data_IF_916592104449
#
_entry.id   IF_916592104449
#
_cell.length_a   1.000
_cell.length_b   1.000
_cell.length_c   1.000
_cell.angle_alpha   90.00
_cell.angle_beta   90.00
_cell.angle_gamma   90.00
#
_symmetry.space_group_name_H-M   'P 1'
#
loop_
_entity.id
_entity.type
_entity.pdbx_description
1 polymer ?
#
# COMPACT_ATOMS: atom_id res chain seq x y z
N UNK A 1 -15.50 -22.59 0.07
CA UNK A 1 -14.64 -22.40 -1.68
C UNK A 1 -13.41 -21.92 -0.63
N UNK A 2 -12.67 -22.54 -1.83
CA UNK A 2 -10.98 -21.70 -1.47
C UNK A 2 -10.83 -20.43 -1.44
N UNK A 3 -9.64 -19.48 -0.83
CA UNK A 3 -9.76 -18.32 -1.26
C UNK A 3 -8.87 -18.53 -2.91
N UNK A 4 -7.99 -19.16 -3.22
CA UNK A 4 -7.74 -19.07 -4.64
C UNK A 4 -8.38 -19.24 -5.78
N UNK A 5 -9.79 -20.28 -5.97
CA UNK A 5 -11.11 -19.83 -6.08
C UNK A 5 -11.52 -18.83 -6.85
N UNK A 6 -11.98 -17.89 -5.25
CA UNK A 6 -12.67 -17.19 -5.14
C UNK A 6 -12.25 -16.07 -5.76
N UNK A 7 -10.99 -15.78 -5.88
CA UNK A 7 -9.68 -15.02 -6.44
C UNK A 7 -9.78 -14.78 -8.47
N UNK A 8 -9.46 -16.02 -8.86
CA UNK A 8 -9.73 -16.53 -9.82
C UNK A 8 -10.99 -15.84 -10.53
N UNK A 9 -11.95 -16.64 -9.96
CA UNK A 9 -13.08 -15.83 -10.59
C UNK A 9 -13.54 -14.54 -10.53
N UNK A 10 -12.95 -13.93 -9.38
CA UNK A 10 -13.22 -12.67 -10.03
C UNK A 10 -12.15 -11.79 -10.50
N UNK A 11 -11.13 -12.51 -10.92
CA UNK A 11 -10.11 -11.87 -12.24
C UNK A 11 -10.68 -11.96 -13.46
N UNK A 12 -11.14 -13.62 -13.61
CA UNK A 12 -12.07 -13.66 -14.87
C UNK A 12 -13.28 -12.85 -15.13
N UNK A 13 -13.74 -12.46 -13.90
CA UNK A 13 -15.35 -11.77 -14.46
C UNK A 13 -14.87 -9.76 -14.25
N UNK A 14 -13.85 -9.71 -13.74
CA UNK A 14 -12.90 -8.70 -14.24
C UNK A 14 -12.36 -8.07 -15.48
N UNK A 15 -11.69 -9.22 -15.73
CA UNK A 15 -11.30 -9.40 -17.75
C UNK A 15 -12.57 -9.52 -18.48
N UNK A 16 -14.08 -10.13 -17.82
CA UNK A 16 -14.63 -10.41 -19.07
C UNK A 16 -15.77 -8.85 -19.03
N UNK A 17 -15.99 -7.94 -18.12
CA UNK A 17 -16.30 -6.76 -17.72
C UNK A 17 -15.65 -5.19 -18.54
N UNK A 18 -14.18 -5.56 -18.14
CA UNK A 18 -13.38 -4.88 -19.58
C UNK A 18 -13.09 -5.26 -20.71
N UNK A 19 -13.50 -6.22 -21.05
CA UNK A 19 -13.35 -6.40 -22.57
C UNK A 19 -12.10 -6.84 -23.10
N UNK A 20 -11.15 -7.41 -22.29
CA UNK A 20 -9.46 -7.49 -22.07
C UNK A 20 -9.35 -8.67 -22.59
N UNK A 21 -8.36 -9.30 -23.89
CA UNK A 21 -7.80 -9.89 -24.42
C UNK A 21 -6.45 -10.51 -23.06
N UNK A 22 -6.41 -12.03 -23.43
CA UNK A 22 -4.98 -12.50 -22.80
C UNK A 22 -3.90 -11.71 -22.99
N UNK A 23 -3.60 -10.89 -24.86
CA UNK A 23 -2.59 -10.19 -24.69
C UNK A 23 -2.37 -9.15 -24.33
N UNK A 24 -3.54 -8.21 -24.19
CA UNK A 24 -3.61 -7.20 -23.45
C UNK A 24 -3.14 -7.01 -21.80
N UNK A 25 -3.46 -8.34 -21.50
CA UNK A 25 -3.14 -8.62 -19.64
C UNK A 25 -1.46 -8.80 -20.16
N UNK A 26 -0.76 -9.33 -21.02
CA UNK A 26 0.21 -9.92 -21.30
C UNK A 26 1.26 -9.02 -21.79
N UNK A 27 0.82 -7.73 -22.50
CA UNK A 27 1.47 -6.44 -22.29
C UNK A 27 1.96 -5.79 -21.35
N UNK A 28 1.10 -5.80 -19.93
CA UNK A 28 1.36 -5.05 -19.00
C UNK A 28 1.57 -6.00 -17.88
N UNK A 29 2.46 -7.42 -17.99
CA UNK A 29 2.39 -8.02 -16.84
C UNK A 29 3.50 -9.29 -17.87
N UNK A 30 4.86 -9.30 -17.07
CA UNK A 30 5.92 -10.71 -17.56
C UNK A 30 5.31 -12.24 -17.76
N UNK A 31 4.07 -12.18 -18.08
CA UNK A 31 3.46 -13.40 -18.68
C UNK A 31 3.30 -13.52 -19.95
N UNK A 32 3.61 -14.49 -20.27
CA UNK A 32 2.79 -15.40 -21.69
C UNK A 32 1.30 -15.44 -21.89
N UNK A 33 1.11 -15.29 -22.95
CA UNK A 33 -0.42 -15.75 -23.47
C UNK A 33 -0.69 -16.85 -23.08
N UNK A 34 -0.03 -18.05 -23.34
CA UNK A 34 -0.21 -18.98 -23.22
C UNK A 34 -0.19 -19.23 -21.58
N UNK A 35 0.43 -19.00 -20.64
CA UNK A 35 0.53 -19.00 -19.44
C UNK A 35 -0.52 -18.32 -19.01
N UNK A 36 -0.64 -16.87 -19.02
CA UNK A 36 -2.46 -16.66 -18.56
C UNK A 36 -3.75 -17.55 -19.14
N UNK A 37 -3.49 -17.80 -20.40
CA UNK A 37 -4.71 -18.98 -20.50
C UNK A 37 -4.46 -20.16 -19.41
N UNK A 38 -3.80 -20.35 -19.41
CA UNK A 38 -3.59 -21.71 -17.67
C UNK A 38 -3.81 -21.28 -16.96
N UNK A 39 -3.47 -20.28 -16.60
CA UNK A 39 -3.99 -19.84 -15.44
C UNK A 39 -5.09 -19.78 -14.83
N UNK A 40 -6.05 -18.86 -15.56
CA UNK A 40 -6.97 -18.47 -15.73
C UNK A 40 -8.42 -20.13 -16.08
N UNK A 41 -7.72 -20.76 -16.64
CA UNK A 41 -8.66 -22.11 -16.95
C UNK A 41 -8.11 -23.49 -15.81
N UNK A 42 -6.91 -22.93 -14.91
CA UNK A 42 -6.82 -24.51 -13.95
C UNK A 42 -6.58 -23.58 -12.50
N UNK A 43 -7.08 -22.65 -12.32
CA UNK A 43 -6.87 -21.39 -11.14
C UNK A 43 -6.10 -22.17 -10.08
N UNK A 44 -4.98 -22.25 -10.67
CA UNK A 44 -3.83 -22.93 -9.55
C UNK A 44 -3.99 -22.00 -8.10
N UNK A 45 -2.97 -22.71 -7.39
CA UNK A 45 -1.86 -22.18 -6.51
C UNK A 45 -1.08 -21.72 -6.99
N UNK A 46 -1.45 -20.19 -6.82
CA UNK A 46 -0.20 -19.41 -7.52
C UNK A 46 0.28 -18.45 -6.75
N UNK A 47 1.47 -17.80 -6.58
CA UNK A 47 2.08 -16.51 -5.99
C UNK A 47 1.10 -15.42 -5.78
N UNK A 48 1.10 -14.80 -4.44
CA UNK A 48 0.67 -13.94 -3.96
C UNK A 48 0.66 -12.62 -4.77
N UNK A 49 2.18 -12.42 -5.39
CA UNK A 49 2.51 -11.55 -6.28
C UNK A 49 1.84 -11.50 -7.78
N UNK A 50 1.92 -12.28 -7.77
CA UNK A 50 1.29 -12.68 -9.56
C UNK A 50 0.14 -12.26 -9.39
N UNK A 51 -0.88 -12.52 -8.26
CA UNK A 51 -2.22 -12.25 -8.14
C UNK A 51 -2.43 -10.42 -7.95
N UNK A 52 -1.06 -9.61 -8.30
CA UNK A 52 -0.87 -8.64 -7.81
C UNK A 52 -0.52 -7.83 -8.93
N UNK A 53 -0.01 -8.82 -9.74
CA UNK A 53 0.54 -8.05 -11.01
C UNK A 53 -0.93 -8.40 -11.94
N UNK A 54 -1.12 -9.62 -12.15
CA UNK A 54 -2.81 -9.45 -13.34
C UNK A 54 -3.92 -8.88 -12.67
N UNK A 55 -3.75 -8.18 -10.93
CA UNK A 55 -4.42 -7.33 -10.81
C UNK A 55 -4.37 -5.92 -11.17
N UNK A 56 -3.04 -5.23 -11.82
CA UNK A 56 -3.28 -4.11 -11.97
C UNK A 56 -3.21 -4.05 -13.46
N UNK A 57 -2.90 -5.22 -14.05
CA UNK A 57 -2.86 -5.04 -15.62
C UNK A 57 -4.55 -4.96 -15.83
N UNK A 58 -5.46 -5.44 -15.02
CA UNK A 58 -6.73 -5.50 -14.99
C UNK A 58 -7.38 -4.10 -14.68
N UNK A 59 -6.10 -2.84 -13.94
CA UNK A 59 -7.21 -2.33 -13.08
C UNK A 59 -7.95 -2.46 -12.08
N UNK A 60 -8.03 -3.49 -11.33
CA UNK A 60 -8.71 -3.70 -10.43
C UNK A 60 -8.07 -3.91 -9.31
N UNK A 61 -8.59 -3.28 -7.95
CA UNK A 61 -8.19 -3.16 -6.54
C UNK A 61 -7.85 -4.94 -5.92
N UNK A 62 -6.46 -4.71 -4.61
CA UNK A 62 -6.57 -6.12 -4.02
C UNK A 62 -7.85 -6.00 -3.34
N UNK A 63 -8.45 -5.08 -2.49
CA UNK A 63 -9.72 -5.19 -2.02
C UNK A 63 -10.91 -5.89 -2.90
N UNK A 64 -10.95 -5.92 -3.95
CA UNK A 64 -12.40 -6.64 -4.88
C UNK A 64 -11.82 -7.89 -5.16
N UNK A 65 -10.45 -8.02 -5.56
CA UNK A 65 -9.99 -9.47 -6.15
C UNK A 65 -10.09 -10.35 -4.83
N UNK A 66 -9.57 -10.11 -3.37
CA UNK A 66 -9.96 -10.66 -2.10
C UNK A 66 -11.50 -10.76 -1.90
N UNK A 67 -12.03 -9.80 -2.42
CA UNK A 67 -13.56 -10.25 -2.09
C UNK A 67 -13.75 -9.66 -0.38
N UNK A 68 -12.91 -8.43 -0.37
CA UNK A 68 -12.81 -7.83 1.14
C UNK A 68 -13.65 -6.72 0.47
N UNK A 69 -13.82 -5.97 1.84
CA UNK A 69 -14.15 -4.45 1.59
C UNK A 69 -13.10 -3.51 1.90
N UNK A 70 -12.80 -2.76 1.15
CA UNK A 70 -12.03 -1.26 1.06
C UNK A 70 -11.68 -1.18 2.63
N UNK A 71 -10.72 -1.42 3.24
CA UNK A 71 -10.21 -0.87 4.83
C UNK A 71 -8.96 0.37 4.88
N UNK A 72 -9.58 1.77 5.00
CA UNK A 72 -8.35 2.91 5.24
C UNK A 72 -7.21 2.69 5.84
N UNK A 73 -7.41 1.92 6.58
CA UNK A 73 -6.14 1.57 7.50
C UNK A 73 -4.95 0.82 7.25
N UNK A 74 -5.40 0.01 6.12
CA UNK A 74 -4.48 -0.30 5.55
C UNK A 74 -3.88 0.03 4.11
N UNK A 75 -2.60 0.06 4.17
CA UNK A 75 -1.54 -0.03 2.94
C UNK A 75 -1.18 -1.30 2.08
N UNK A 76 -2.03 -1.27 0.95
CA UNK A 76 -2.06 -2.50 0.39
C UNK A 76 -0.79 -2.30 -0.53
N UNK A 77 0.21 -4.17 -0.41
CA UNK A 77 1.11 -4.15 -1.44
C UNK A 77 1.11 -3.83 -2.68
N UNK A 78 2.29 -3.37 -3.46
CA UNK A 78 2.13 -2.86 -5.07
C UNK A 78 2.47 -4.07 -5.47
N UNK A 79 3.64 -4.84 -4.74
CA UNK A 79 4.43 -6.04 -5.29
C UNK A 79 4.36 -6.91 -4.91
N UNK A 80 5.29 -8.10 -5.28
CA UNK A 80 5.49 -9.28 -4.58
C UNK A 80 6.28 -8.64 -3.62
N UNK A 81 7.13 -8.33 -3.68
CA UNK A 81 8.36 -7.78 -2.52
C UNK A 81 7.51 -7.12 -1.05
N UNK A 82 7.21 -6.43 -1.28
CA UNK A 82 6.17 -5.67 -0.75
C UNK A 82 4.95 -6.78 0.42
N UNK A 83 4.38 -7.74 -0.70
CA UNK A 83 3.52 -8.39 0.23
C UNK A 83 4.30 -9.40 1.25
N UNK A 84 5.37 -9.59 0.71
CA UNK A 84 6.23 -10.77 1.57
C UNK A 84 6.69 -10.12 2.75
N UNK A 85 6.87 -9.40 2.78
CA UNK A 85 7.82 -8.06 3.54
C UNK A 85 6.34 -7.68 4.74
N UNK A 86 5.50 -7.23 3.99
CA UNK A 86 4.43 -7.08 5.02
C UNK A 86 3.50 -8.16 6.07
N UNK A 87 3.66 -9.35 5.07
CA UNK A 87 2.55 -11.04 5.69
C UNK A 87 3.50 -11.50 6.46
N UNK A 88 5.40 -11.12 6.79
CA UNK A 88 6.34 -11.59 7.86
C UNK A 88 6.24 -10.41 8.80
N UNK A 89 5.94 -9.20 8.83
CA UNK A 89 5.80 -8.08 9.76
C UNK A 89 4.57 -8.38 10.70
N UNK A 90 3.41 -8.79 10.17
CA UNK A 90 2.52 -8.82 10.62
C UNK A 90 2.72 -10.57 11.11
N UNK A 91 2.77 -11.49 10.47
CA UNK A 91 3.15 -12.45 11.08
C UNK A 91 3.65 -12.42 12.54
N UNK A 92 4.64 -11.74 12.21
CA UNK A 92 5.69 -11.62 13.74
C UNK A 92 5.37 -10.68 15.17
N UNK A 93 4.18 -9.93 14.61
CA UNK A 93 3.47 -9.04 15.72
C UNK A 93 2.22 -10.33 16.00
N UNK A 94 1.96 -11.01 15.71
CA UNK A 94 0.79 -12.25 16.32
C UNK A 94 1.37 -12.61 16.75
N UNK A 95 2.87 -12.87 16.94
CA UNK A 95 3.75 -14.00 18.00
C UNK A 95 4.76 -13.53 19.04
N UNK A 96 4.99 -12.40 18.84
CA UNK A 96 5.58 -10.97 19.63
C UNK A 96 4.86 -10.23 20.75
N UNK A 97 4.49 -10.18 22.12
CA UNK A 97 3.75 -8.96 22.34
C UNK A 97 4.40 -7.63 22.41
N UNK A 98 4.20 -6.70 22.93
CA UNK A 98 5.06 -5.51 23.05
C UNK A 98 6.22 -5.76 23.78
N UNK A 99 6.10 -6.73 24.59
CA UNK A 99 7.34 -6.71 25.85
C UNK A 99 8.26 -7.55 25.05
N UNK A 100 8.17 -8.13 24.22
CA UNK A 100 9.14 -9.17 23.76
C UNK A 100 9.27 -10.42 23.75
N UNK A 101 7.85 -11.07 24.84
CA UNK A 101 7.94 -12.25 24.81
C UNK A 101 6.82 -13.03 23.81
N UNK A 102 7.30 -14.35 23.63
CA UNK A 102 6.88 -14.91 22.54
C UNK A 102 5.40 -15.74 23.36
N UNK A 103 3.96 -15.25 22.39
CA UNK A 103 3.05 -15.38 22.42
C UNK A 103 2.78 -17.23 22.34
N UNK A 104 3.46 -17.45 21.19
CA UNK A 104 3.28 -19.07 20.56
C UNK A 104 4.51 -19.35 20.04
N UNK A 105 5.06 -20.01 20.62
CA UNK A 105 6.21 -20.88 19.88
C UNK A 105 6.13 -21.21 18.53
N UNK A 106 6.91 -20.50 17.23
CA UNK A 106 7.24 -20.42 16.50
C UNK A 106 7.20 -22.05 15.98
N UNK A 107 7.46 -22.71 16.35
CA UNK A 107 7.34 -24.10 16.65
C UNK A 107 6.05 -25.14 16.63
N UNK A 108 5.02 -24.12 17.80
CA UNK A 108 4.07 -24.90 17.83
C UNK A 108 3.02 -24.59 16.86
N UNK A 109 3.12 -23.61 16.21
CA UNK A 109 2.35 -22.95 14.90
C UNK A 109 2.93 -23.41 13.82
N UNK A 110 4.23 -23.89 13.44
CA UNK A 110 4.55 -24.35 12.51
C UNK A 110 3.87 -26.21 12.30
N UNK A 111 4.14 -26.69 13.48
CA UNK A 111 4.03 -28.09 13.32
C UNK A 111 1.94 -28.21 13.34
N UNK A 112 1.29 -27.07 13.46
CA UNK A 112 -0.07 -27.14 13.20
C UNK A 112 -0.39 -26.99 11.75
N UNK A 113 0.04 -26.03 11.10
CA UNK A 113 0.13 -25.51 9.58
C UNK A 113 1.01 -26.32 8.61
N UNK A 114 1.99 -27.28 9.26
CA UNK A 114 2.53 -28.26 8.55
C UNK A 114 3.51 -28.32 8.11
N UNK A 115 4.15 -29.44 7.67
CA UNK A 115 5.54 -29.82 7.61
C UNK A 115 6.11 -29.03 6.31
N UNK A 116 5.49 -29.14 5.35
CA UNK A 116 6.17 -28.38 3.77
C UNK A 116 6.41 -27.28 4.42
N UNK A 117 5.20 -26.31 4.78
CA UNK A 117 5.39 -24.62 5.44
C UNK A 117 6.80 -24.48 6.57
N UNK A 118 6.92 -25.37 7.40
CA UNK A 118 8.28 -24.80 8.34
C UNK A 118 9.35 -25.18 7.35
N UNK A 119 9.18 -26.27 6.80
CA UNK A 119 10.78 -26.70 5.80
C UNK A 119 11.17 -24.68 5.04
N UNK A 120 9.68 -24.89 4.29
CA UNK A 120 9.92 -23.85 3.58
C UNK A 120 10.39 -22.07 4.65
N UNK A 121 9.67 -22.24 5.36
CA UNK A 121 10.08 -21.18 6.43
C UNK A 121 11.70 -20.76 6.63
N UNK A 122 11.92 -22.32 7.16
CA UNK A 122 13.42 -22.38 7.51
C UNK A 122 14.42 -22.21 6.75
N UNK A 123 14.11 -22.29 5.25
CA UNK A 123 14.95 -22.25 3.87
C UNK A 123 14.99 -20.99 3.69
N UNK A 124 14.21 -20.08 4.10
CA UNK A 124 14.39 -17.96 3.71
C UNK A 124 13.32 -18.74 2.21
N UNK A 125 12.61 -19.51 1.71
CA UNK A 125 12.29 -19.84 0.49
C UNK A 125 10.73 -19.54 0.23
N UNK A 126 10.25 -18.85 1.03
CA UNK A 126 8.68 -19.05 1.16
C UNK A 126 8.41 -17.92 0.11
N UNK A 127 7.73 -19.20 -1.15
CA UNK A 127 6.63 -18.76 -1.99
C UNK A 127 5.52 -18.31 -1.23
N UNK A 128 5.14 -16.75 -1.38
CA UNK A 128 4.00 -16.75 -0.74
C UNK A 128 2.12 -17.34 -1.37
N UNK A 129 2.04 -18.11 -1.22
CA UNK A 129 1.69 -18.44 -2.59
C UNK A 129 -0.38 -18.57 -1.86
N UNK A 130 -1.59 -18.37 -2.29
CA UNK A 130 -2.52 -18.51 -2.47
C UNK A 130 -3.36 -19.18 -0.92
N UNK A 131 -2.98 -20.65 -0.87
CA UNK A 131 -2.93 -21.25 0.11
C UNK A 131 -2.50 -21.31 0.95
N UNK A 132 -1.16 -20.86 1.26
CA UNK A 132 -0.35 -20.62 2.27
C UNK A 132 -1.09 -19.10 2.90
N UNK A 133 -1.72 -18.30 2.31
CA UNK A 133 -1.57 -17.07 2.65
C UNK A 133 -3.41 -17.16 3.80
N UNK A 134 -4.06 -18.48 2.70
CA UNK A 134 -5.37 -18.84 3.27
C UNK A 134 -5.28 -19.70 4.63
N UNK A 135 -4.09 -20.23 4.65
CA UNK A 135 -4.15 -21.00 5.68
C UNK A 135 -3.60 -20.77 7.38
N UNK A 136 -2.89 -19.24 6.92
CA UNK A 136 -2.69 -18.75 8.01
C UNK A 136 -4.09 -17.64 8.16
N UNK A 137 -4.38 -17.27 7.40
CA UNK A 137 -5.57 -16.01 7.61
C UNK A 137 -6.46 -16.80 8.54
N UNK A 138 -7.03 -18.54 8.04
CA UNK A 138 -8.07 -19.12 9.19
C UNK A 138 -7.45 -19.86 10.49
N UNK A 139 -6.24 -19.59 10.57
CA UNK A 139 -5.41 -20.07 11.86
C UNK A 139 -5.61 -18.55 12.28
N UNK A 140 -4.82 -17.73 12.42
CA UNK A 140 -4.77 -16.12 12.94
C UNK A 140 -6.10 -15.94 13.13
N UNK A 141 -7.26 -16.01 12.09
CA UNK A 141 -8.74 -15.75 12.57
C UNK A 141 -8.71 -14.21 11.76
N UNK A 142 -7.67 -13.84 10.65
CA UNK A 142 -7.73 -12.64 10.30
C UNK A 142 -8.07 -12.42 8.47
N UNK A 143 -8.36 -11.40 7.92
CA UNK A 143 -8.36 -11.35 6.91
C UNK A 143 -7.31 -12.16 6.00
N UNK A 144 -7.38 -12.67 5.03
CA UNK A 144 -6.22 -12.71 3.71
C UNK A 144 -5.06 -11.54 3.65
N UNK A 145 -6.46 -10.23 3.14
CA UNK A 145 -5.27 -9.33 2.65
C UNK A 145 -4.88 -8.05 3.52
N UNK A 146 -5.36 -8.16 4.91
CA UNK A 146 -4.74 -7.67 6.32
C UNK A 146 -3.48 -8.04 6.62
N UNK A 147 -2.91 -9.67 6.24
CA UNK A 147 -1.96 -10.52 6.44
C UNK A 147 -0.47 -10.32 5.39
N UNK A 148 -0.81 -9.32 4.20
CA UNK A 148 0.27 -8.95 3.15
C UNK A 148 -0.54 -7.73 3.19
N UNK A 149 -0.94 -6.67 4.20
CA UNK A 149 -1.25 -5.39 3.77
C UNK A 149 -0.22 -4.61 5.03
N UNK A 150 0.14 -3.39 5.15
CA UNK A 150 0.64 -2.55 6.02
C UNK A 150 -0.29 -1.50 6.99
N UNK A 151 -0.56 -1.95 8.23
CA UNK A 151 -1.06 -0.77 8.83
C UNK A 151 -1.06 -0.29 8.70
N UNK A 152 -1.96 1.60 8.77
CA UNK A 152 -1.70 2.70 8.94
C UNK A 152 -1.08 2.85 10.19
N UNK A 153 0.24 3.40 10.64
CA UNK A 153 1.49 3.30 11.53
C UNK A 153 -0.05 4.56 12.53
N UNK A 154 0.13 4.22 13.86
CA UNK A 154 -0.66 4.76 15.29
C UNK A 154 0.59 6.04 15.16
N UNK A 155 -0.62 7.40 15.10
CA UNK A 155 0.04 8.50 15.84
C UNK A 155 -0.97 9.53 14.27
N UNK A 156 -0.63 10.81 14.74
CA UNK A 156 -1.09 11.89 14.50
C UNK A 156 0.19 12.69 13.83
N UNK A 157 -0.18 13.24 12.68
CA UNK A 157 1.04 14.27 11.61
C UNK A 157 0.05 15.71 11.91
N UNK A 158 1.06 16.23 12.71
CA UNK A 158 0.73 17.64 12.76
C UNK A 158 1.44 18.56 11.65
N UNK A 159 0.55 19.40 11.32
CA UNK A 159 1.95 20.37 10.37
C UNK A 159 2.05 21.92 11.15
N UNK A 160 3.21 22.49 11.83
CA UNK A 160 3.02 23.68 12.28
C UNK A 160 3.72 24.87 11.67
N UNK A 161 3.72 25.73 11.13
CA UNK A 161 4.63 26.82 10.93
C UNK A 161 5.16 27.86 11.53
N UNK A 162 6.39 28.09 11.20
CA UNK A 162 6.74 29.16 11.11
C UNK A 162 7.43 29.51 9.79
N UNK A 163 7.29 31.19 9.82
CA UNK A 163 7.41 31.85 8.58
C UNK A 163 7.56 31.05 7.23
N UNK A 164 8.34 30.61 6.61
CA UNK A 164 8.67 30.09 5.41
C UNK A 164 8.98 28.25 5.60
N UNK A 165 8.96 28.12 6.90
CA UNK A 165 9.04 26.71 7.66
C UNK A 165 8.10 26.06 7.80
N UNK A 166 8.06 24.92 7.23
CA UNK A 166 6.82 23.57 7.75
C UNK A 166 7.55 22.47 7.99
N UNK A 167 6.99 22.43 9.62
CA UNK A 167 7.19 21.65 10.43
C UNK A 167 6.06 20.19 10.48
N UNK A 168 6.67 19.01 10.54
CA UNK A 168 5.92 18.04 10.53
C UNK A 168 6.17 16.99 11.52
N UNK A 169 5.00 17.38 12.78
CA UNK A 169 5.39 16.75 13.55
C UNK A 169 4.52 15.34 13.89
N UNK A 170 5.27 14.11 14.26
CA UNK A 170 4.69 12.73 14.07
C UNK A 170 4.18 12.59 15.83
N UNK A 171 3.29 12.53 16.06
CA UNK A 171 2.75 12.71 17.87
C UNK A 171 2.14 11.24 17.72
N UNK A 172 2.42 10.38 19.01
CA UNK A 172 1.76 9.03 19.57
C UNK A 172 1.74 9.28 20.68
N UNK A 173 0.37 9.67 21.04
CA UNK A 173 -0.28 9.88 22.23
C UNK A 173 0.26 11.77 22.33
N UNK A 174 0.74 11.84 23.64
CA UNK A 174 0.88 13.08 24.06
C UNK A 174 2.97 13.70 23.44
N UNK A 175 3.42 12.51 23.22
CA UNK A 175 4.60 12.43 22.80
C UNK A 175 4.82 12.69 21.24
N UNK A 176 5.94 14.11 21.19
CA UNK A 176 6.07 14.23 19.47
C UNK A 176 7.43 13.14 19.20
N UNK A 177 7.41 12.21 18.32
CA UNK A 177 8.41 11.02 18.13
C UNK A 177 9.21 11.37 16.77
N UNK A 178 8.72 12.01 16.23
CA UNK A 178 9.47 12.49 15.14
C UNK A 178 9.25 14.01 14.74
N UNK A 179 9.87 14.66 13.76
CA UNK A 179 10.02 15.95 13.38
C UNK A 179 10.92 16.28 12.06
N UNK A 180 10.03 16.52 10.74
CA UNK A 180 10.38 16.83 9.38
C UNK A 180 10.22 18.26 9.21
N UNK A 181 11.30 18.62 8.83
CA UNK A 181 11.28 20.24 8.63
C UNK A 181 11.60 20.44 7.06
N UNK A 182 10.59 21.04 6.23
CA UNK A 182 10.90 21.37 5.22
C UNK A 182 10.52 22.84 5.00
N UNK A 183 10.72 23.01 3.72
CA UNK A 183 11.03 24.44 3.15
C UNK A 183 9.40 24.91 2.20
N UNK A 184 8.66 25.29 2.95
CA UNK A 184 7.57 25.87 2.78
C UNK A 184 6.94 26.45 1.75
N UNK A 185 7.85 27.18 1.05
CA UNK A 185 7.38 27.84 -0.29
C UNK A 185 7.89 27.18 -1.41
N UNK A 186 8.86 26.52 -1.41
CA UNK A 186 9.68 25.42 -2.43
C UNK A 186 8.62 24.55 -2.52
N UNK A 187 8.30 23.52 -1.09
CA UNK A 187 7.28 22.47 -0.94
C UNK A 187 6.31 22.75 -1.18
N UNK A 188 5.48 23.92 -1.41
CA UNK A 188 4.20 23.89 -1.94
C UNK A 188 4.26 23.73 -3.22
N UNK A 189 5.61 24.60 -3.94
CA UNK A 189 5.33 24.77 -5.59
C UNK A 189 5.33 23.41 -5.90
N UNK A 190 6.67 22.60 -5.63
CA UNK A 190 6.42 21.28 -5.94
C UNK A 190 5.35 20.07 -5.46
N UNK A 191 4.88 20.38 -4.63
CA UNK A 191 3.49 19.69 -4.43
C UNK A 191 1.98 20.30 -5.15
N UNK A 192 2.24 21.85 -5.62
CA UNK A 192 1.13 21.85 -6.92
C UNK A 192 1.47 21.57 -7.76
N UNK A 193 2.80 21.55 -8.09
CA UNK A 193 2.81 20.97 -9.74
C UNK A 193 2.74 19.60 -9.81
N UNK A 194 3.00 18.54 -8.53
CA UNK A 194 3.31 17.43 -8.74
C UNK A 194 1.66 16.79 -9.12
N UNK A 195 0.70 17.49 -8.15
CA UNK A 195 -0.60 17.18 -8.10
C UNK A 195 -1.46 17.66 -9.33
N UNK A 196 -1.02 18.70 -10.07
CA UNK A 196 -1.65 18.85 -11.41
C UNK A 196 -1.22 17.78 -12.27
N UNK A 197 0.33 17.26 -12.38
CA UNK A 197 0.63 16.56 -13.23
C UNK A 197 0.32 14.93 -12.88
N UNK A 198 -0.25 14.84 -11.72
CA UNK A 198 -0.70 13.74 -11.66
C UNK A 198 -2.23 13.35 -12.05
N UNK A 199 -3.15 15.09 -12.42
CA UNK A 199 -4.57 14.42 -12.43
C UNK A 199 -4.11 14.49 -14.21
N UNK A 200 -2.92 15.23 -14.33
CA UNK A 200 -3.06 15.25 -16.51
C UNK A 200 -2.33 13.67 -17.05
N UNK A 201 -1.84 13.11 -15.82
CA UNK A 201 -1.11 11.87 -15.87
C UNK A 201 0.47 12.15 -16.43
N UNK A 202 1.15 13.13 -16.49
CA UNK A 202 2.20 13.47 -16.86
C UNK A 202 3.49 13.29 -15.76
N UNK A 203 3.19 13.10 -14.41
CA UNK A 203 4.16 13.22 -13.48
C UNK A 203 4.54 11.58 -12.65
N UNK A 204 5.39 11.68 -11.99
CA UNK A 204 5.86 10.61 -11.33
C UNK A 204 5.11 10.14 -10.18
N UNK A 205 4.06 8.85 -9.99
CA UNK A 205 3.17 8.87 -8.81
C UNK A 205 3.83 9.32 -7.57
N UNK A 206 5.14 9.62 -7.33
CA UNK A 206 6.17 9.56 -6.26
C UNK A 206 6.07 11.33 -5.82
N UNK A 207 6.23 11.26 -5.15
CA UNK A 207 6.97 12.96 -4.77
C UNK A 207 7.43 13.09 -3.37
N UNK A 208 8.69 12.92 -2.96
CA UNK A 208 9.86 13.18 -2.08
C UNK A 208 10.26 14.85 -1.59
N UNK A 209 9.78 15.09 -0.15
CA UNK A 209 10.28 16.51 0.71
C UNK A 209 11.04 16.03 1.26
N UNK A 210 12.49 16.36 1.45
CA UNK A 210 13.72 16.19 2.36
C UNK A 210 13.27 17.08 3.07
N UNK A 211 14.13 16.99 4.54
CA UNK A 211 13.83 17.56 5.85
C UNK A 211 15.19 18.63 5.65
N UNK A 212 15.15 20.04 5.94
CA UNK A 212 16.10 20.68 4.92
C UNK A 212 17.27 20.80 6.19
N UNK A 213 17.03 20.14 7.29
CA UNK A 213 18.01 19.87 8.65
C UNK A 213 18.71 18.50 8.34
N UNK A 214 18.17 17.91 8.27
CA UNK A 214 18.34 15.96 8.10
C UNK A 214 17.85 15.66 7.03
N UNK A 215 19.35 15.25 5.88
CA UNK A 215 18.86 14.56 4.65
C UNK A 215 18.62 13.30 4.83
N UNK A 216 18.33 12.50 6.50
CA UNK A 216 17.91 11.10 6.25
C UNK A 216 16.83 11.15 6.67
N UNK A 217 15.69 12.39 6.48
CA UNK A 217 14.77 12.60 7.66
C UNK A 217 13.72 12.84 5.65
N UNK A 218 12.70 12.46 5.20
CA UNK A 218 12.07 13.04 4.51
C UNK A 218 10.51 12.30 4.52
N UNK A 219 9.56 13.50 3.38
CA UNK A 219 8.33 13.32 4.06
C UNK A 219 7.76 12.83 2.11
N UNK A 220 7.42 11.51 2.24
CA UNK A 220 6.86 11.14 0.68
C UNK A 220 5.53 10.64 0.62
N UNK A 221 4.83 11.53 -0.41
CA UNK A 221 3.85 11.44 -1.05
C UNK A 221 3.58 10.88 -2.45
N UNK A 222 2.91 9.72 -2.26
CA UNK A 222 2.45 8.70 -3.08
C UNK A 222 1.13 8.35 -4.07
N UNK A 223 0.66 8.51 -5.39
CA UNK A 223 -0.34 8.79 -5.92
C UNK A 223 -0.57 7.87 -6.44
N UNK A 224 -1.56 6.74 -5.64
CA UNK A 224 -2.23 5.40 -6.26
C UNK A 224 -3.22 5.38 -6.47
N UNK A 225 -3.91 4.57 -5.91
CA UNK A 225 -5.38 4.49 -5.47
C UNK A 225 -6.05 6.01 -4.58
N UNK A 226 -5.28 5.68 -3.41
CA UNK A 226 -5.23 6.50 -2.40
C UNK A 226 -3.73 7.13 -2.26
N UNK A 227 -3.81 8.29 -1.86
CA UNK A 227 -2.82 8.87 -1.50
C UNK A 227 -2.18 8.65 -0.23
N UNK A 228 -1.42 8.11 -0.45
CA UNK A 228 -0.36 7.76 0.55
C UNK A 228 0.75 8.57 1.08
N UNK A 229 0.42 8.79 2.19
CA UNK A 229 1.68 9.37 2.96
C UNK A 229 2.81 8.87 4.10
N UNK A 230 3.61 9.30 3.72
CA UNK A 230 4.82 8.51 4.29
C UNK A 230 5.99 9.10 5.22
N UNK A 231 6.49 9.03 6.49
CA UNK A 231 7.31 9.71 6.79
C UNK A 231 8.24 8.95 7.19
N UNK A 232 9.64 9.06 6.41
CA UNK A 232 10.63 8.27 6.90
C UNK A 232 11.74 8.89 7.39
N UNK A 233 12.51 8.05 8.34
CA UNK A 233 13.80 8.86 9.11
C UNK A 233 14.86 7.37 8.85
N UNK A 234 16.02 7.86 8.56
CA UNK A 234 17.08 7.16 8.82
C UNK A 234 16.75 5.80 8.21
N UNK A 235 16.50 5.41 7.17
CA UNK A 235 15.92 4.35 6.24
C UNK A 235 14.79 3.63 6.56
N UNK A 236 14.30 4.21 7.87
CA UNK A 236 13.19 3.55 8.80
C UNK A 236 11.77 3.96 8.21
N UNK A 237 10.50 3.38 8.00
CA UNK A 237 9.67 4.10 7.88
C UNK A 237 8.63 4.51 9.34
N UNK A 238 8.65 5.22 9.56
CA UNK A 238 8.26 6.20 11.04
C UNK A 238 6.49 6.20 11.24
N UNK A 239 5.93 6.53 10.17
CA UNK A 239 4.47 7.01 9.60
C UNK A 239 4.33 6.59 8.09
N UNK A 240 2.90 5.64 7.69
CA UNK A 240 2.40 5.60 6.84
C UNK A 240 0.79 5.38 7.08
N UNK A 241 0.11 6.90 6.02
CA UNK A 241 -1.40 6.72 6.46
C UNK A 241 -1.96 7.25 4.79
N UNK A 242 -2.89 6.10 4.73
CA UNK A 242 -3.85 6.55 3.06
C UNK A 242 -4.76 7.53 3.42
N UNK A 243 -4.73 8.56 2.90
CA UNK A 243 -5.88 9.62 2.63
C UNK A 243 -6.67 9.60 1.53
N UNK A 244 -8.07 9.61 1.26
CA UNK A 244 -8.91 9.93 -0.14
C UNK A 244 -8.05 11.07 -0.99
N UNK A 245 -8.23 11.01 -2.49
CA UNK A 245 -7.25 11.58 -2.98
C UNK A 245 -7.83 13.20 -2.71
N UNK A 246 -9.08 13.39 -2.73
CA UNK A 246 -9.98 14.73 -1.97
C UNK A 246 -8.96 15.21 -1.23
N UNK A 247 -8.52 14.72 0.17
CA UNK A 247 -7.55 14.79 1.23
C UNK A 247 -6.65 15.53 0.20
N UNK A 248 -5.85 15.40 -0.50
CA UNK A 248 -4.61 16.00 -1.08
C UNK A 248 -4.39 17.72 -0.43
N UNK A 249 -6.07 17.52 -0.91
CA UNK A 249 -5.92 19.46 -0.28
C UNK A 249 -5.49 19.91 0.71
N UNK A 250 -6.28 19.21 1.73
CA UNK A 250 -5.58 19.20 3.24
C UNK A 250 -4.07 19.14 3.42
N UNK A 251 -3.10 18.54 2.74
CA UNK A 251 -1.67 18.63 2.50
C UNK A 251 -1.23 19.77 2.06
N UNK A 252 -2.03 20.47 0.90
CA UNK A 252 -1.64 21.22 0.42
C UNK A 252 -1.90 22.96 1.16
N UNK A 253 -2.74 22.73 1.95
CA UNK A 253 -3.24 23.93 2.59
C UNK A 253 -2.57 23.54 3.85
N UNK A 254 -1.87 22.52 4.37
CA UNK A 254 -0.90 22.65 5.59
C UNK A 254 0.27 23.02 4.78
N UNK A 255 1.16 22.42 3.65
CA UNK A 255 1.88 23.18 3.32
C UNK A 255 2.18 24.92 2.89
N UNK A 256 0.71 24.80 2.29
CA UNK A 256 0.93 26.43 1.56
C UNK A 256 0.51 27.25 3.00
N UNK A 257 0.83 28.75 2.53
CA UNK A 257 0.97 29.97 3.47
C UNK A 257 -0.78 31.10 2.15
N UNK A 258 -0.90 30.55 1.22
CA UNK A 258 -2.01 31.05 0.40
C UNK A 258 -3.28 30.19 0.57
N UNK A 259 -4.70 30.55 0.72
CA UNK A 259 -5.84 29.59 0.60
C UNK A 259 -6.22 29.81 -1.28
N UNK A 260 -5.69 30.61 -1.87
CA UNK A 260 -5.55 31.35 -3.07
C UNK A 260 -5.38 30.50 -4.70
N UNK A 261 -4.18 29.74 -4.21
CA UNK A 261 -4.12 28.74 -5.35
C UNK A 261 -4.74 27.45 -5.03
N UNK A 262 -5.62 27.57 -3.94
CA UNK A 262 -7.20 26.28 -3.76
C UNK A 262 -8.04 26.12 -4.43
N UNK A 263 -8.81 27.14 -4.57
CA UNK A 263 -10.13 27.64 -5.72
C UNK A 263 -9.44 26.76 -7.07
N UNK A 264 -8.44 27.06 -7.41
CA UNK A 264 -8.36 26.91 -8.90
C UNK A 264 -8.01 25.37 -9.12
N UNK A 265 -7.58 24.71 -8.02
CA UNK A 265 -7.32 23.54 -7.89
C UNK A 265 -8.67 22.41 -7.80
N UNK A 266 -9.80 22.95 -6.60
CA UNK A 266 -11.02 22.46 -6.72
C UNK A 266 -11.55 22.23 -7.78
N UNK A 267 -11.30 23.58 -8.48
CA UNK A 267 -12.55 23.49 -9.55
C UNK A 267 -12.21 22.53 -11.10
N UNK A 268 -10.96 22.45 -10.49
CA UNK A 268 -9.99 21.05 -11.95
C UNK A 268 -10.43 19.78 -11.48
N UNK A 269 -10.82 19.44 -9.91
CA UNK A 269 -11.36 18.70 -9.40
C UNK A 269 -12.84 18.36 -10.14
N UNK A 270 -13.78 19.27 -9.75
CA UNK A 270 -14.75 19.48 -10.08
C UNK A 270 -15.04 19.55 -11.68
N UNK A 271 -14.61 20.31 -12.63
CA UNK A 271 -14.64 20.13 -14.14
C UNK A 271 -14.32 18.30 -14.47
N UNK A 272 -13.73 17.87 -13.92
CA UNK A 272 -13.55 16.31 -14.27
C UNK A 272 -14.58 15.37 -13.40
N UNK A 273 -15.54 15.64 -12.64
CA UNK A 273 -16.03 14.84 -12.24
C UNK A 273 -17.79 15.04 -13.31
N UNK A 274 -17.91 16.26 -13.54
CA UNK A 274 -19.04 16.83 -14.60
C UNK A 274 -18.87 16.41 -15.82
N UNK A 275 -17.70 16.08 -16.40
CA UNK A 275 -17.52 15.74 -17.91
C UNK A 275 -17.13 14.32 -18.23
#
# INVERSE_FOLDING_TARGET
MKLRYAIWERLKKAKEEKGLLYEDIAKKTNLSNSTLTTLFSSQPNYRVGKIIEIGKALEVELPYIFGEKTDRRLVYPSNEDEAVSNFWFNLDSYYVNPDGEEYYSRKKVYKKIGKAFYKAVKEDQILLSLDVLEDFSKHLKVSPLSLISKSCSSGKLHFSRQNSIVCLHLQKGRENVATVIIDGDNSRYKVENWLMGMLVGTREPVLTLNDINDKNSKLILEWGEYLTIKLEKDGQELYVCQKDKEKANEILTNISRKERGYESYLNLLEEKENG
#
